data_IF_997440520906
#
_entry.id   IF_997440520906
#
_cell.length_a   1.000
_cell.length_b   1.000
_cell.length_c   1.000
_cell.angle_alpha   90.00
_cell.angle_beta   90.00
_cell.angle_gamma   90.00
#
_symmetry.space_group_name_H-M   'P 1'
#
loop_
_entity.id
_entity.type
_entity.pdbx_description
1 polymer ?
#
# COMPACT_ATOMS: atom_id res chain seq x y z
N UNK A 1 9.03 15.35 5.42
CA UNK A 1 7.82 14.74 6.01
C UNK A 1 6.77 14.34 5.21
N UNK A 2 7.59 13.81 3.85
CA UNK A 2 6.18 13.37 2.86
C UNK A 2 6.58 11.62 3.33
N UNK A 3 7.85 11.10 3.47
CA UNK A 3 7.64 10.14 3.80
C UNK A 3 7.45 9.41 5.34
N UNK A 4 7.50 10.39 6.25
CA UNK A 4 6.58 9.79 7.10
C UNK A 4 4.91 9.46 7.43
N UNK A 5 4.33 10.96 6.14
CA UNK A 5 3.24 10.52 5.78
C UNK A 5 2.61 9.44 5.14
N UNK A 6 3.41 8.97 3.82
CA UNK A 6 3.47 7.55 3.21
C UNK A 6 3.56 6.50 4.26
N UNK A 7 4.59 6.26 5.36
CA UNK A 7 4.83 5.52 5.78
C UNK A 7 3.42 5.17 7.28
N UNK A 8 3.09 6.28 7.33
CA UNK A 8 1.67 6.24 8.20
C UNK A 8 0.47 5.61 7.16
N UNK A 9 0.43 6.20 5.93
CA UNK A 9 -0.49 5.69 5.12
C UNK A 9 -0.67 4.22 4.59
N UNK A 10 0.50 3.44 4.58
CA UNK A 10 0.84 2.12 3.76
C UNK A 10 0.47 1.20 5.64
N UNK A 11 0.95 1.80 6.44
CA UNK A 11 0.86 0.91 7.74
C UNK A 11 -0.70 1.18 8.05
N UNK A 12 -1.72 1.97 7.68
CA UNK A 12 -3.20 2.14 8.17
C UNK A 12 -3.91 1.20 7.13
N UNK A 13 -3.36 1.30 5.85
CA UNK A 13 -4.14 0.16 4.70
C UNK A 13 -3.57 -1.13 4.98
N UNK A 14 -2.20 -1.17 5.80
CA UNK A 14 -2.20 -2.72 6.12
C UNK A 14 -2.54 -3.27 7.02
N UNK A 15 -2.99 -2.14 8.19
CA UNK A 15 -4.13 -3.21 8.84
C UNK A 15 -5.04 -3.14 8.79
N UNK A 16 -5.37 -2.78 7.80
CA UNK A 16 -7.14 -2.77 7.09
C UNK A 16 -7.10 -4.06 6.41
N UNK A 17 -5.98 -4.06 5.36
CA UNK A 17 -6.09 -5.82 4.83
C UNK A 17 -5.58 -6.84 5.66
N UNK A 18 -5.05 -6.82 6.46
CA UNK A 18 -4.77 -7.89 7.67
C UNK A 18 -6.24 -7.93 8.65
N UNK A 19 -7.31 -7.11 8.61
CA UNK A 19 -8.33 -7.64 9.36
C UNK A 19 -9.34 -7.51 8.39
N UNK A 20 -9.20 -8.08 7.24
CA UNK A 20 -9.81 -8.71 5.87
C UNK A 20 -11.09 -7.45 5.31
N UNK A 21 -10.64 -6.36 5.94
CA UNK A 21 -11.75 -5.57 5.53
C UNK A 21 -11.27 -4.43 4.39
N UNK A 22 -11.03 -5.52 3.34
CA UNK A 22 -10.81 -4.61 1.86
C UNK A 22 -12.37 -4.82 0.92
N UNK A 23 -12.47 -3.38 1.27
CA UNK A 23 -13.52 -2.78 0.28
C UNK A 23 -13.27 -2.12 -0.66
N UNK A 24 -14.18 -1.80 -1.56
CA UNK A 24 -13.48 -0.95 -3.05
C UNK A 24 -13.18 -0.14 -3.30
N UNK A 25 -13.14 1.06 -2.37
CA UNK A 25 -12.50 2.23 -1.79
C UNK A 25 -11.21 1.82 -1.61
N UNK A 26 -10.98 1.43 -0.67
CA UNK A 26 -9.28 0.81 0.14
C UNK A 26 -9.33 0.20 -0.66
N UNK A 27 -9.41 -0.42 -2.08
CA UNK A 27 -8.79 -1.00 -3.08
C UNK A 27 -8.27 0.03 -3.64
N UNK A 28 -8.58 0.85 -4.27
CA UNK A 28 -8.68 2.09 -4.76
C UNK A 28 -7.84 2.53 -3.62
N UNK A 29 -7.88 2.89 -2.81
CA UNK A 29 -6.46 4.02 -2.08
C UNK A 29 -4.95 2.86 -1.93
N UNK A 30 -5.62 1.69 -1.93
CA UNK A 30 -4.25 0.79 -1.65
C UNK A 30 -3.30 0.73 -3.77
N UNK A 31 -4.33 0.96 -4.66
CA UNK A 31 -3.81 1.15 -5.79
C UNK A 31 -2.98 2.26 -6.05
N UNK A 32 -3.51 3.50 -5.55
CA UNK A 32 -2.82 4.91 -5.92
C UNK A 32 -1.92 4.95 -4.75
N UNK A 33 -1.74 4.31 -3.74
CA UNK A 33 -0.66 4.38 -2.67
C UNK A 33 0.55 3.21 -3.19
N UNK A 34 0.02 2.03 -3.93
CA UNK A 34 1.03 1.20 -5.16
C UNK A 34 1.55 2.40 -5.81
N UNK A 35 0.61 2.63 -6.60
CA UNK A 35 0.96 4.20 -7.76
C UNK A 35 2.07 5.64 -7.18
N UNK A 36 2.10 5.62 -5.94
CA UNK A 36 2.69 6.72 -5.58
C UNK A 36 4.11 6.01 -5.16
N UNK A 37 4.29 4.98 -4.35
CA UNK A 37 5.93 4.21 -4.27
C UNK A 37 5.86 3.83 -5.45
N UNK A 38 5.70 3.43 -6.56
CA UNK A 38 6.42 2.89 -7.66
C UNK A 38 7.31 4.45 -8.55
N UNK A 39 6.34 5.57 -8.68
CA UNK A 39 6.90 6.62 -9.27
C UNK A 39 7.76 7.59 -7.81
N UNK A 40 8.30 7.28 -7.12
CA UNK A 40 9.08 7.08 -5.76
C UNK A 40 10.34 6.64 -6.44
N UNK A 41 11.55 7.01 -5.89
CA UNK A 41 12.87 6.40 -6.34
C UNK A 41 12.89 5.14 -5.54
N UNK A 42 13.90 4.67 -6.22
CA UNK A 42 13.90 3.08 -6.03
C UNK A 42 14.50 2.65 -4.51
N UNK A 43 15.38 3.55 -3.77
CA UNK A 43 15.43 3.63 -2.40
C UNK A 43 14.47 3.75 -1.81
N UNK A 44 13.04 4.54 -2.06
CA UNK A 44 11.87 3.77 -1.23
C UNK A 44 11.00 2.16 -1.46
N UNK A 45 11.06 2.67 -2.76
CA UNK A 45 10.50 1.51 -3.30
C UNK A 45 10.90 0.11 -2.49
N UNK A 46 12.64 0.19 -2.08
CA UNK A 46 13.37 -0.91 -1.74
C UNK A 46 12.96 -1.19 -0.22
N UNK A 47 12.55 -0.14 0.78
CA UNK A 47 12.19 0.29 2.34
C UNK A 47 10.57 -0.06 2.32
N UNK A 48 9.83 0.19 1.26
CA UNK A 48 8.34 -0.45 1.14
C UNK A 48 7.75 -1.97 0.31
N UNK A 49 8.72 -2.31 -0.22
CA UNK A 49 8.43 -3.42 -0.98
C UNK A 49 8.14 -4.55 -0.24
N UNK A 50 8.25 -5.09 0.61
CA UNK A 50 7.32 -5.56 1.49
C UNK A 50 6.13 -5.52 1.60
N UNK A 51 5.64 -4.83 2.20
CA UNK A 51 4.18 -3.57 2.45
C UNK A 51 3.39 -3.77 0.78
N UNK A 52 4.44 -3.33 -0.31
CA UNK A 52 3.89 -3.42 -1.32
C UNK A 52 3.46 -4.56 -2.05
N UNK A 53 4.31 -5.09 -1.76
CA UNK A 53 4.10 -6.92 -2.14
C UNK A 53 2.52 -7.77 -1.70
N UNK A 54 2.65 -7.36 0.04
CA UNK A 54 0.70 -7.64 0.53
C UNK A 54 0.05 -6.87 -0.15
N UNK A 55 0.29 -5.85 -0.10
CA UNK A 55 -0.56 -4.99 -0.84
C UNK A 55 -1.09 -5.03 -2.20
N UNK A 56 0.06 -5.18 -3.08
CA UNK A 56 -0.76 -5.85 -4.60
C UNK A 56 -1.27 -7.51 -4.62
N UNK A 57 -1.07 -8.55 -3.35
CA UNK A 57 -1.63 -9.80 -3.14
C UNK A 57 -2.71 -9.07 -2.65
N UNK A 58 -3.04 -8.33 -2.08
CA UNK A 58 -3.96 -8.40 -0.96
C UNK A 58 -5.52 -8.07 -2.06
N UNK A 59 -5.13 -6.97 -3.12
CA UNK A 59 -5.86 -6.04 -4.23
C UNK A 59 -6.19 -7.55 -4.86
N UNK A 60 -5.27 -8.31 -5.68
CA UNK A 60 -5.16 -10.04 -6.24
C UNK A 60 -6.17 -10.71 -5.95
N UNK A 61 -6.21 -11.28 -4.48
CA UNK A 61 -7.42 -11.68 -3.55
C UNK A 61 -8.68 -11.34 -4.01
N UNK A 62 -9.46 -10.17 -4.15
CA UNK A 62 -10.57 -9.47 -4.47
C UNK A 62 -10.79 -9.75 -5.62
N UNK A 63 -10.08 -9.84 -6.40
CA UNK A 63 -11.05 -9.99 -8.11
C UNK A 63 -11.45 -11.93 -7.71
#
# INVERSE_FOLDING_TARGET
MAHEKLEKKINGLMKVIKKGRMTEEIADEVSNVIDEIEDLGDAVKKNFSSSLNEMKKALKKMK
#
